data_IF_803801355691
#
_entry.id   IF_803801355691
#
_cell.length_a   1.000
_cell.length_b   1.000
_cell.length_c   1.000
_cell.angle_alpha   90.00
_cell.angle_beta   90.00
_cell.angle_gamma   90.00
#
_symmetry.space_group_name_H-M   'P 1'
#
loop_
_entity.id
_entity.type
_entity.pdbx_description
1 polymer ?
#
# COMPACT_ATOMS: atom_id res chain seq x y z
N UNK A 1 -7.55 -10.63 21.47
CA UNK A 1 -6.09 -9.85 22.46
C UNK A 1 -4.87 -9.97 21.22
N UNK A 2 -4.09 -9.27 21.06
CA UNK A 2 -2.99 -8.95 19.90
C UNK A 2 -1.88 -9.45 20.30
N UNK A 3 -1.68 -10.33 19.92
CA UNK A 3 -0.43 -11.61 20.16
C UNK A 3 1.02 -10.66 19.66
N UNK A 4 1.32 -9.45 20.59
CA UNK A 4 2.26 -8.25 20.38
C UNK A 4 4.12 -9.64 20.13
N UNK A 5 3.52 -10.60 21.03
CA UNK A 5 5.31 -11.38 21.10
C UNK A 5 5.13 -11.63 19.89
N UNK A 6 4.70 -12.33 18.98
CA UNK A 6 4.51 -13.07 17.99
C UNK A 6 4.67 -11.94 16.96
N UNK A 7 3.79 -10.93 16.77
CA UNK A 7 4.39 -9.94 15.98
C UNK A 7 5.93 -9.26 16.18
N UNK A 8 6.47 -9.10 17.36
CA UNK A 8 7.79 -8.63 17.00
C UNK A 8 8.26 -10.07 16.67
N UNK A 9 8.42 -11.23 16.57
CA UNK A 9 9.41 -11.93 16.20
C UNK A 9 9.40 -11.87 14.29
N UNK A 10 8.15 -11.90 14.29
CA UNK A 10 7.74 -11.64 12.35
C UNK A 10 8.96 -10.53 12.15
N UNK A 11 9.19 -9.69 12.87
CA UNK A 11 9.83 -8.46 11.92
C UNK A 11 9.67 -7.62 10.87
N UNK A 12 8.25 -7.86 10.57
CA UNK A 12 7.48 -7.25 9.01
C UNK A 12 7.84 -8.41 8.20
N UNK A 13 7.32 -9.55 8.79
CA UNK A 13 7.12 -10.94 7.98
C UNK A 13 5.32 -11.59 8.29
N UNK A 14 5.19 -11.80 7.31
CA UNK A 14 3.70 -11.97 7.10
C UNK A 14 3.50 -13.25 8.30
N UNK A 15 1.81 -13.43 9.08
CA UNK A 15 1.72 -14.39 10.15
C UNK A 15 1.67 -15.63 9.35
N UNK A 16 2.09 -16.61 9.72
CA UNK A 16 1.97 -17.93 9.24
C UNK A 16 1.09 -18.95 9.39
N UNK A 17 0.05 -18.45 10.34
CA UNK A 17 -1.11 -19.09 10.64
C UNK A 17 -2.23 -18.17 10.49
N UNK A 18 -2.10 -16.83 9.78
CA UNK A 18 -3.18 -15.71 9.23
C UNK A 18 -4.57 -16.34 8.88
N UNK A 19 -5.66 -15.81 8.65
CA UNK A 19 -7.17 -16.70 8.58
C UNK A 19 -7.07 -16.75 6.77
N UNK A 20 -7.50 -18.11 6.19
CA UNK A 20 -7.44 -18.12 4.89
C UNK A 20 -8.25 -16.91 4.35
N UNK A 21 -9.10 -16.07 4.79
CA UNK A 21 -9.74 -14.93 4.38
C UNK A 21 -9.15 -14.08 4.03
N UNK A 22 -8.08 -13.89 4.39
CA UNK A 22 -6.99 -12.73 4.51
C UNK A 22 -6.31 -13.22 3.20
N UNK A 23 -5.64 -14.22 3.12
CA UNK A 23 -4.80 -14.83 1.51
C UNK A 23 -6.08 -14.08 0.45
N UNK A 24 -7.26 -14.73 0.42
CA UNK A 24 -8.28 -14.51 -0.39
C UNK A 24 -8.38 -13.18 -0.66
N UNK A 25 -8.46 -12.27 -0.02
CA UNK A 25 -8.42 -11.08 0.01
C UNK A 25 -7.04 -10.19 -0.82
N UNK A 26 -6.07 -11.02 -0.20
CA UNK A 26 -4.51 -10.62 -0.20
C UNK A 26 -4.29 -11.46 -2.12
N UNK A 27 -4.88 -12.22 -1.90
CA UNK A 27 -4.26 -12.53 -3.56
C UNK A 27 -5.59 -12.24 -4.84
N UNK A 28 -6.26 -11.60 -4.34
CA UNK A 28 -7.54 -11.16 -5.42
C UNK A 28 -6.49 -11.09 -6.51
N UNK A 29 -7.49 -11.52 -7.78
CA UNK A 29 -7.13 -10.99 -9.24
C UNK A 29 -7.08 -9.50 -9.25
N UNK A 30 -5.44 -8.99 -10.51
CA UNK A 30 -5.34 -7.31 -10.16
C UNK A 30 -5.17 -7.33 -11.58
N UNK A 31 -5.73 -6.03 -11.85
CA UNK A 31 -5.94 -5.92 -12.95
C UNK A 31 -4.19 -4.59 -12.75
N UNK A 32 -3.23 -5.05 -14.32
CA UNK A 32 -2.40 -4.30 -14.61
C UNK A 32 -1.14 -5.65 -14.97
N UNK A 33 -0.05 -5.33 -15.76
CA UNK A 33 1.21 -6.24 -16.27
C UNK A 33 1.73 -6.51 -14.74
N UNK A 34 1.82 -7.54 -14.54
CA UNK A 34 2.33 -7.90 -13.49
C UNK A 34 2.57 -7.70 -12.34
N UNK A 35 0.92 -6.70 -11.91
CA UNK A 35 0.55 -6.54 -10.95
C UNK A 35 -0.07 -7.34 -9.83
N UNK A 36 -0.60 -8.56 -10.53
CA UNK A 36 -1.12 -10.16 -10.19
C UNK A 36 -1.29 -11.23 -11.08
N UNK A 37 -1.60 -12.28 -10.77
CA UNK A 37 -1.50 -13.36 -11.47
C UNK A 37 -2.22 -12.96 -12.50
N UNK A 38 -1.77 -13.31 -13.80
CA UNK A 38 -2.46 -13.05 -15.17
C UNK A 38 -3.31 -13.21 -15.01
N UNK A 39 -4.28 -12.26 -16.07
CA UNK A 39 -5.95 -12.09 -16.20
C UNK A 39 -6.29 -13.07 -17.40
N UNK A 40 -5.41 -13.76 -18.19
CA UNK A 40 -5.93 -14.95 -19.27
C UNK A 40 -4.32 -15.50 -18.99
N UNK A 41 -4.95 -16.86 -19.43
CA UNK A 41 -3.57 -18.18 -19.46
C UNK A 41 -3.04 -18.46 -17.88
N UNK A 42 -1.99 -18.96 -17.93
CA UNK A 42 -1.25 -19.43 -16.58
C UNK A 42 0.12 -18.44 -16.47
N UNK A 43 0.60 -17.64 -17.23
CA UNK A 43 1.82 -16.89 -17.27
C UNK A 43 1.65 -15.87 -18.14
N UNK A 44 2.42 -14.58 -17.56
CA UNK A 44 2.35 -13.65 -18.58
C UNK A 44 3.67 -13.74 -19.62
N UNK A 45 4.38 -14.56 -20.00
CA UNK A 45 5.45 -15.19 -21.19
C UNK A 45 4.56 -15.71 -22.61
N UNK A 46 2.92 -15.88 -22.01
CA UNK A 46 2.13 -16.23 -22.88
C UNK A 46 1.60 -14.98 -23.77
N UNK A 47 1.62 -14.05 -22.60
CA UNK A 47 0.94 -12.69 -23.66
C UNK A 47 1.94 -12.24 -24.83
N UNK A 48 0.67 -11.42 -25.89
CA UNK A 48 1.62 -10.99 -26.88
C UNK A 48 2.44 -10.16 -26.44
N UNK A 49 3.94 -10.00 -26.97
CA UNK A 49 4.83 -8.89 -27.13
C UNK A 49 4.89 -7.60 -27.93
N UNK A 50 4.06 -7.99 -28.93
CA UNK A 50 3.91 -6.63 -29.79
C UNK A 50 2.76 -6.62 -30.36
N UNK A 51 2.13 -5.10 -30.38
CA UNK A 51 0.77 -4.94 -30.75
C UNK A 51 0.42 -5.71 -32.06
N UNK A 52 1.43 -6.11 -33.14
CA UNK A 52 0.91 -6.65 -34.45
C UNK A 52 0.34 -7.97 -34.00
N UNK A 53 1.04 -9.13 -32.95
CA UNK A 53 0.68 -10.13 -32.55
C UNK A 53 -0.99 -10.47 -31.75
N UNK A 54 -1.66 -9.10 -31.65
CA UNK A 54 -3.06 -9.00 -31.44
C UNK A 54 -4.09 -9.23 -32.53
N UNK A 55 -3.52 -9.13 -33.56
CA UNK A 55 -4.38 -9.24 -34.77
C UNK A 55 -4.08 -10.56 -36.00
N UNK A 56 -3.60 -11.63 -34.99
CA UNK A 56 -2.75 -12.72 -35.39
C UNK A 56 -4.41 -13.68 -34.76
N UNK A 57 -4.22 -14.92 -35.43
CA UNK A 57 -5.72 -15.84 -35.28
C UNK A 57 -4.91 -16.69 -34.28
N UNK A 58 -4.16 -16.42 -33.84
CA UNK A 58 -3.51 -17.23 -32.66
C UNK A 58 -3.27 -16.57 -31.54
N UNK A 59 -4.05 -14.74 -31.59
CA UNK A 59 -4.46 -14.09 -30.12
C UNK A 59 -5.80 -14.06 -30.22
N UNK A 60 -6.38 -14.98 -31.08
CA UNK A 60 -8.56 -14.74 -30.83
C UNK A 60 -8.61 -15.05 -29.50
N UNK A 61 -7.83 -16.51 -28.69
CA UNK A 61 -8.36 -16.94 -27.59
C UNK A 61 -8.45 -15.61 -26.39
N UNK A 62 -6.60 -15.14 -26.27
CA UNK A 62 -5.78 -14.26 -25.84
C UNK A 62 -7.24 -13.05 -25.66
N UNK A 63 -7.23 -12.29 -26.95
CA UNK A 63 -8.58 -11.33 -26.76
C UNK A 63 -9.54 -11.76 -26.63
N UNK A 64 -10.26 -12.55 -26.93
CA UNK A 64 -11.69 -12.95 -26.12
C UNK A 64 -11.63 -13.37 -24.81
N UNK A 65 -10.71 -13.92 -24.44
CA UNK A 65 -10.51 -13.99 -22.83
C UNK A 65 -10.34 -12.82 -22.11
N UNK A 66 -9.74 -11.92 -22.80
CA UNK A 66 -9.13 -10.50 -21.80
C UNK A 66 -10.40 -10.09 -21.54
N UNK A 67 -11.22 -9.67 -22.63
CA UNK A 67 -12.37 -8.59 -22.30
C UNK A 67 -13.55 -9.45 -21.86
N UNK A 68 -13.25 -10.74 -21.79
CA UNK A 68 -14.33 -11.84 -20.86
C UNK A 68 -13.97 -11.40 -19.57
N UNK A 69 -13.25 -10.67 -19.11
CA UNK A 69 -12.55 -11.12 -17.62
C UNK A 69 -13.09 -9.57 -17.01
N UNK A 70 -13.50 -9.70 -15.58
CA UNK A 70 -14.34 -8.75 -14.87
C UNK A 70 -13.94 -7.51 -14.60
N UNK A 71 -12.42 -7.50 -14.40
CA UNK A 71 -11.46 -6.62 -14.52
C UNK A 71 -11.42 -5.84 -15.86
N UNK A 72 -11.48 -6.76 -16.59
CA UNK A 72 -11.68 -5.29 -17.93
C UNK A 72 -12.74 -4.69 -18.27
N UNK A 73 -13.14 -3.40 -18.60
CA UNK A 73 -13.83 -2.85 -19.02
C UNK A 73 -13.80 -2.17 -19.97
N UNK A 74 -12.19 -1.70 -20.23
CA UNK A 74 -12.18 -0.66 -21.27
C UNK A 74 -11.07 -1.07 -22.07
N UNK A 75 -10.60 -1.05 -23.34
CA UNK A 75 -9.63 -1.30 -23.86
C UNK A 75 -8.30 -0.33 -22.85
N UNK A 76 -8.42 0.50 -22.46
CA UNK A 76 -7.30 0.94 -21.33
C UNK A 76 -6.52 -0.16 -20.34
N UNK A 77 -8.12 -0.68 -19.76
CA UNK A 77 -7.26 -1.67 -18.87
C UNK A 77 -6.90 -3.00 -19.60
N UNK A 78 -7.14 -3.37 -20.95
CA UNK A 78 -6.68 -4.49 -21.56
C UNK A 78 -4.85 -3.71 -21.83
N UNK A 79 -4.83 -2.72 -22.12
CA UNK A 79 -3.64 -2.21 -22.40
C UNK A 79 -2.74 -2.33 -21.15
N UNK A 80 -3.34 -1.63 -20.03
CA UNK A 80 -2.82 -1.72 -18.50
C UNK A 80 -2.38 -3.00 -18.13
N UNK A 81 -3.52 -4.10 -18.22
CA UNK A 81 -2.83 -5.51 -18.05
C UNK A 81 -1.51 -6.28 -18.98
N UNK A 82 -1.86 -5.81 -20.54
CA UNK A 82 -1.12 -6.56 -21.15
C UNK A 82 0.06 -6.08 -21.54
N UNK A 83 0.53 -4.66 -20.99
CA UNK A 83 1.67 -3.91 -20.93
C UNK A 83 2.52 -3.00 -20.26
N UNK A 84 3.77 -3.31 -19.58
CA UNK A 84 3.82 -2.54 -18.55
C UNK A 84 4.60 -1.19 -19.16
N UNK A 85 3.68 -0.49 -20.39
CA UNK A 85 4.45 0.84 -21.01
C UNK A 85 3.34 2.08 -20.86
N UNK A 86 2.37 1.64 -20.20
CA UNK A 86 1.28 2.50 -20.33
C UNK A 86 1.72 4.33 -19.52
N UNK A 87 3.27 4.64 -19.52
CA UNK A 87 3.44 5.44 -19.67
C UNK A 87 3.68 6.64 -20.98
N UNK A 88 3.96 5.72 -21.81
CA UNK A 88 4.71 5.84 -23.41
C UNK A 88 3.39 5.89 -24.38
N UNK A 89 3.15 7.56 -24.84
CA UNK A 89 1.57 7.51 -25.63
C UNK A 89 2.43 6.94 -26.96
N UNK A 90 3.18 6.70 -27.32
CA UNK A 90 3.53 6.31 -28.59
C UNK A 90 3.41 5.05 -28.47
N UNK A 91 3.42 4.32 -27.38
CA UNK A 91 3.25 2.86 -27.19
C UNK A 91 1.95 2.07 -27.10
N UNK A 92 1.37 3.01 -25.81
CA UNK A 92 0.22 3.24 -26.06
C UNK A 92 -0.64 2.93 -27.02
N UNK A 93 -0.58 4.21 -27.72
CA UNK A 93 -1.43 4.23 -29.06
C UNK A 93 -1.31 3.16 -30.45
N UNK A 94 -0.12 2.75 -30.36
CA UNK A 94 0.15 1.05 -31.08
C UNK A 94 -0.35 0.29 -30.31
N UNK A 95 -0.46 -0.39 -28.74
CA UNK A 95 -1.36 -1.09 -28.15
C UNK A 95 -3.05 -0.90 -28.98
N UNK A 96 -3.28 0.33 -28.36
CA UNK A 96 -4.59 0.61 -28.85
C UNK A 96 -5.31 0.47 -30.26
N UNK A 97 -4.96 0.92 -31.10
CA UNK A 97 -4.91 0.83 -32.77
C UNK A 97 -4.95 -0.78 -32.94
N UNK A 98 -4.36 -1.31 -32.02
CA UNK A 98 -4.04 -3.05 -32.37
C UNK A 98 -5.38 -3.80 -31.71
N UNK A 99 -5.57 -3.30 -30.35
CA UNK A 99 -6.52 -3.85 -29.41
C UNK A 99 -7.84 -3.10 -30.55
N UNK A 100 -8.13 -2.39 -30.83
CA UNK A 100 -9.37 -2.07 -31.86
C UNK A 100 -9.45 -2.79 -33.45
N UNK A 101 -8.62 -3.43 -33.57
CA UNK A 101 -8.31 -4.07 -34.48
C UNK A 101 -8.84 -5.39 -34.65
N UNK A 102 -8.00 -5.98 -33.56
CA UNK A 102 -8.37 -7.50 -33.06
C UNK A 102 -9.98 -7.57 -32.68
N UNK A 103 -10.71 -6.49 -31.88
CA UNK A 103 -11.85 -6.56 -31.50
C UNK A 103 -12.71 -6.27 -32.97
N UNK A 104 -12.81 -5.78 -33.43
CA UNK A 104 -13.23 -5.92 -35.05
C UNK A 104 -12.97 -7.21 -35.41
N UNK A 105 -11.97 -7.83 -35.19
CA UNK A 105 -11.75 -8.98 -36.53
C UNK A 105 -12.07 -10.31 -35.34
N UNK A 106 -12.35 -10.23 -34.22
CA UNK A 106 -12.28 -11.66 -33.15
C UNK A 106 -13.44 -11.24 -32.24
N UNK A 107 -14.11 -10.49 -31.95
CA UNK A 107 -14.88 -10.23 -30.80
C UNK A 107 -16.48 -9.75 -31.02
N UNK A 108 -16.81 -8.31 -32.18
CA UNK A 108 -18.07 -8.18 -32.57
C UNK A 108 -18.45 -7.09 -31.88
N UNK A 109 -18.58 -7.55 -30.51
CA UNK A 109 -18.93 -6.35 -29.66
C UNK A 109 -17.57 -6.02 -28.87
N UNK A 110 -17.22 -4.27 -28.77
CA UNK A 110 -16.31 -3.90 -28.07
C UNK A 110 -17.08 -3.89 -26.98
N UNK A 111 -16.36 -3.85 -25.53
CA UNK A 111 -16.41 -3.49 -24.21
C UNK A 111 -17.33 -2.23 -24.27
N UNK A 112 -18.22 -1.63 -24.05
CA UNK A 112 -18.50 -0.71 -23.56
C UNK A 112 -17.85 0.10 -22.31
N UNK A 113 -17.56 1.07 -22.46
CA UNK A 113 -16.34 1.85 -21.55
C UNK A 113 -17.23 2.10 -20.17
N UNK A 114 -17.55 1.18 -19.65
CA UNK A 114 -18.50 1.62 -18.25
C UNK A 114 -16.95 1.46 -17.35
N UNK A 115 -16.65 2.67 -17.34
CA UNK A 115 -15.72 3.34 -16.58
C UNK A 115 -15.78 2.98 -14.80
N UNK A 116 -17.51 2.48 -14.39
CA UNK A 116 -17.42 2.43 -13.09
C UNK A 116 -17.52 1.26 -12.76
N UNK A 117 -16.73 0.47 -13.18
CA UNK A 117 -16.40 -1.11 -13.18
C UNK A 117 -15.12 -1.75 -11.96
N UNK A 118 -14.28 -0.78 -12.95
CA UNK A 118 -12.52 -0.81 -12.70
C UNK A 118 -12.92 -0.31 -11.23
N UNK A 119 -13.12 0.61 -10.60
CA UNK A 119 -13.35 1.62 -9.42
C UNK A 119 -13.42 0.23 -8.30
N UNK A 120 -14.55 -0.68 -8.65
CA UNK A 120 -15.34 -1.70 -7.44
C UNK A 120 -14.46 -2.43 -6.53
N UNK A 121 -13.60 -2.96 -7.48
CA UNK A 121 -12.31 -4.26 -7.30
C UNK A 121 -11.43 -3.82 -6.64
N UNK A 122 -10.84 -2.71 -6.76
CA UNK A 122 -9.79 -2.32 -6.23
C UNK A 122 -10.12 -1.64 -4.65
N UNK A 123 -10.66 -0.99 -5.27
CA UNK A 123 -11.45 -0.22 -3.37
C UNK A 123 -11.88 -0.78 -2.57
N UNK A 124 -11.81 -1.91 -2.71
CA UNK A 124 -12.72 -3.38 -1.91
C UNK A 124 -11.60 -3.83 -0.75
N UNK A 125 -10.46 -3.83 -1.22
CA UNK A 125 -9.22 -4.53 -0.32
C UNK A 125 -9.26 -3.92 1.08
N UNK A 126 -8.59 -2.67 0.94
CA UNK A 126 -8.76 -1.35 1.91
C UNK A 126 -9.57 -1.65 2.72
N UNK A 127 -10.98 -1.04 2.20
CA UNK A 127 -12.20 -0.98 2.91
C UNK A 127 -11.96 -1.96 3.70
N UNK A 128 -12.19 -3.60 3.21
CA UNK A 128 -12.96 -4.83 3.57
C UNK A 128 -11.48 -5.47 4.83
N UNK A 129 -10.28 -4.88 4.61
CA UNK A 129 -9.13 -5.43 5.87
C UNK A 129 -9.56 -4.02 7.17
N UNK A 130 -10.63 -2.99 6.49
CA UNK A 130 -10.26 -1.92 7.85
C UNK A 130 -11.71 -1.47 7.92
N UNK A 131 -13.08 -2.11 7.62
CA UNK A 131 -14.24 -1.27 8.00
C UNK A 131 -14.42 -1.10 9.13
N UNK A 132 -13.69 -1.38 10.23
CA UNK A 132 -14.15 -0.89 11.67
C UNK A 132 -13.63 0.15 11.54
N UNK A 133 -12.89 1.37 11.07
CA UNK A 133 -12.27 2.23 11.27
C UNK A 133 -13.03 3.48 9.92
N UNK A 134 -12.97 4.61 10.64
CA UNK A 134 -13.36 5.92 9.77
C UNK A 134 -12.37 6.24 8.30
N UNK A 135 -13.08 6.06 7.58
CA UNK A 135 -11.80 7.04 6.02
C UNK A 135 -10.99 7.35 6.63
N UNK A 136 -11.03 8.52 7.67
CA UNK A 136 -10.02 9.62 8.06
C UNK A 136 -9.04 9.18 8.86
N UNK A 137 -9.15 8.00 9.16
CA UNK A 137 -8.40 7.38 9.79
C UNK A 137 -7.16 6.22 9.09
N UNK A 138 -8.20 5.53 8.12
CA UNK A 138 -7.11 4.62 7.11
C UNK A 138 -6.18 5.61 6.24
N UNK A 139 -4.80 5.46 6.90
CA UNK A 139 -4.03 6.47 6.35
C UNK A 139 -2.92 5.32 6.44
N UNK A 140 -1.49 5.29 5.84
CA UNK A 140 -0.40 4.73 6.06
C UNK A 140 0.80 5.30 7.15
N UNK A 141 0.19 6.23 7.79
CA UNK A 141 0.92 7.07 8.78
C UNK A 141 0.04 6.71 10.03
N UNK A 142 -1.02 6.12 9.76
CA UNK A 142 -2.00 6.08 11.40
C UNK A 142 -1.29 4.63 11.65
N UNK A 143 -0.73 4.60 13.16
CA UNK A 143 -0.09 3.82 14.12
C UNK A 143 -1.19 2.75 14.34
N UNK A 144 -2.59 2.99 14.86
CA UNK A 144 -3.55 2.46 14.91
C UNK A 144 -4.51 1.06 13.44
N UNK A 145 -4.23 1.80 12.78
CA UNK A 145 -4.66 1.37 11.26
C UNK A 145 -3.05 0.12 10.92
N UNK A 146 -2.51 0.69 10.87
CA UNK A 146 -0.91 -0.29 10.49
C UNK A 146 -0.80 -1.31 11.65
N UNK A 147 -1.32 -0.97 13.37
CA UNK A 147 -0.67 -2.10 13.63
C UNK A 147 -1.85 -3.20 13.83
N UNK A 148 -3.23 -2.48 13.56
CA UNK A 148 -4.36 -3.83 13.57
C UNK A 148 -4.05 -5.00 12.00
N UNK A 149 -3.86 -4.09 10.91
CA UNK A 149 -3.19 -4.77 9.73
C UNK A 149 -1.72 -5.59 9.88
N UNK A 150 -1.40 -5.62 10.34
CA UNK A 150 -0.16 -6.12 11.14
C UNK A 150 -0.17 -7.23 12.13
N UNK A 151 -0.58 -6.78 13.46
CA UNK A 151 -0.64 -7.45 14.63
C UNK A 151 -2.10 -8.18 14.70
N UNK A 152 -2.86 -7.75 13.79
CA UNK A 152 -4.61 -8.15 14.45
C UNK A 152 -4.85 -9.23 13.19
N UNK A 153 -4.59 -8.47 11.59
CA UNK A 153 -4.49 -9.86 10.51
C UNK A 153 -3.25 -10.33 10.34
N UNK A 154 -2.20 -10.10 10.57
CA UNK A 154 -1.50 -10.93 9.91
C UNK A 154 -0.55 -10.46 8.85
N UNK A 155 -0.93 -9.33 8.29
CA UNK A 155 -0.19 -8.90 7.43
C UNK A 155 1.19 -8.46 7.52
N UNK A 156 2.32 -8.54 6.17
CA UNK A 156 3.81 -8.43 6.24
C UNK A 156 3.58 -6.58 6.17
N UNK A 157 4.79 -6.02 6.52
CA UNK A 157 4.63 -4.68 5.96
C UNK A 157 4.85 -4.67 3.98
N UNK A 158 5.37 -5.41 3.66
CA UNK A 158 4.97 -5.20 1.97
C UNK A 158 3.50 -5.36 1.71
N UNK A 159 2.75 -6.48 2.39
CA UNK A 159 1.57 -6.53 1.73
C UNK A 159 0.68 -4.83 2.39
N UNK A 160 0.68 -4.95 3.81
CA UNK A 160 0.58 -3.32 4.23
C UNK A 160 0.67 -2.36 2.62
N UNK A 161 1.96 -2.35 2.74
CA UNK A 161 2.49 -1.38 1.51
C UNK A 161 2.07 -1.28 0.08
N UNK A 162 1.57 -2.31 -0.12
CA UNK A 162 0.48 -2.76 -1.27
C UNK A 162 -0.74 -2.35 -1.48
N UNK A 163 -1.37 -3.15 -0.35
CA UNK A 163 -2.96 -2.49 -0.24
C UNK A 163 -2.88 -0.96 -0.17
N UNK A 164 -2.45 -0.30 0.54
CA UNK A 164 -2.51 1.67 0.86
C UNK A 164 -1.84 2.00 -1.01
N UNK A 165 -1.11 1.35 -0.93
CA UNK A 165 -0.81 1.93 -2.87
C UNK A 165 -2.31 1.19 -3.64
N UNK A 166 -2.80 0.28 -3.92
CA UNK A 166 -3.48 -0.05 -4.11
C UNK A 166 -5.08 1.14 -4.09
N UNK A 167 -5.06 1.21 -2.83
CA UNK A 167 -6.28 2.32 -2.64
C UNK A 167 -5.81 3.82 -2.87
N UNK A 168 -5.19 4.36 -2.55
CA UNK A 168 -4.87 5.64 -2.97
C UNK A 168 -3.75 6.08 -4.16
N UNK A 169 -3.85 7.19 -4.45
CA UNK A 169 -3.13 7.79 -5.50
C UNK A 169 -1.40 7.83 -5.31
N UNK A 170 -1.21 7.45 -4.32
CA UNK A 170 0.08 7.42 -3.47
C UNK A 170 1.03 6.63 -3.51
N UNK A 171 1.75 5.89 -4.01
CA UNK A 171 2.76 4.98 -3.85
C UNK A 171 3.50 4.76 -2.20
N UNK A 172 2.34 3.86 -1.47
CA UNK A 172 3.58 3.62 -0.45
C UNK A 172 4.46 2.73 -0.21
N UNK A 173 5.55 3.18 0.93
CA UNK A 173 6.84 2.42 1.00
C UNK A 173 6.42 0.77 1.51
N UNK A 174 7.32 -0.17 1.46
CA UNK A 174 7.85 -1.08 2.61
C UNK A 174 8.10 -0.29 4.31
N UNK A 175 9.09 0.52 3.62
CA UNK A 175 9.96 1.07 4.63
C UNK A 175 9.07 1.98 5.65
N UNK A 176 8.04 2.86 4.80
CA UNK A 176 7.34 3.81 5.51
C UNK A 176 6.57 2.91 6.50
N UNK A 177 6.02 1.78 6.59
CA UNK A 177 5.33 1.02 7.02
C UNK A 177 6.07 0.52 8.34
N UNK A 178 7.35 -0.02 7.96
CA UNK A 178 8.04 -0.90 9.25
C UNK A 178 8.69 0.38 10.28
N UNK A 179 8.68 1.57 9.51
CA UNK A 179 9.16 2.87 10.44
C UNK A 179 7.69 3.08 11.48
N UNK A 180 6.78 3.16 11.24
CA UNK A 180 5.24 2.96 12.11
C UNK A 180 5.42 2.32 12.44
N UNK A 181 5.69 1.09 12.18
CA UNK A 181 5.45 -0.64 13.40
C UNK A 181 6.91 -0.02 14.22
N UNK A 182 7.61 0.01 13.87
CA UNK A 182 8.90 0.48 15.06
C UNK A 182 8.38 1.76 15.98
N UNK A 183 8.00 2.50 15.61
CA UNK A 183 7.69 3.49 16.61
C UNK A 183 6.72 2.98 17.36
N UNK A 184 5.77 1.98 17.08
CA UNK A 184 4.93 1.49 17.97
C UNK A 184 5.35 0.42 18.84
N UNK A 185 7.01 0.01 18.65
CA UNK A 185 7.21 -1.02 19.17
C UNK A 185 6.54 -2.35 18.44
N UNK A 186 6.50 -2.39 17.27
CA UNK A 186 6.11 -3.89 16.92
C UNK A 186 7.12 -4.79 16.11
N UNK A 187 8.22 -4.03 15.96
CA UNK A 187 9.12 -4.45 15.25
C UNK A 187 11.03 -4.33 15.57
N UNK A 188 11.64 -4.51 16.00
CA UNK A 188 12.69 -3.80 15.91
C UNK A 188 13.20 -2.97 15.30
N UNK A 189 13.73 -1.93 15.82
CA UNK A 189 15.06 -1.02 15.28
C UNK A 189 16.17 -1.46 14.75
N UNK A 190 16.54 -1.78 13.16
CA UNK A 190 17.77 -2.24 13.00
C UNK A 190 18.71 -1.08 13.07
N UNK A 191 20.09 -1.06 13.67
CA UNK A 191 21.31 -0.53 14.30
C UNK A 191 22.18 0.38 12.91
N UNK A 192 21.17 0.24 11.70
CA UNK A 192 21.50 1.59 10.52
C UNK A 192 21.06 2.42 10.64
N UNK A 193 19.76 2.47 11.09
CA UNK A 193 18.19 3.44 10.75
C UNK A 193 18.81 4.43 11.93
N UNK A 194 19.44 4.58 12.76
CA UNK A 194 19.69 5.91 14.03
C UNK A 194 19.94 7.06 13.26
N UNK A 195 19.56 7.06 12.01
CA UNK A 195 19.93 8.88 11.65
C UNK A 195 18.54 9.91 11.58
N UNK A 196 17.50 9.24 11.63
CA UNK A 196 16.01 9.81 12.32
C UNK A 196 16.03 10.47 13.97
N UNK A 197 15.96 11.47 14.27
CA UNK A 197 15.42 12.18 15.56
C UNK A 197 14.51 11.69 16.14
N UNK A 198 14.35 10.59 16.74
CA UNK A 198 13.29 9.89 18.14
C UNK A 198 13.01 10.89 18.40
N UNK A 199 11.56 11.74 17.99
CA UNK A 199 10.45 12.29 19.12
C UNK A 199 10.53 11.21 20.24
N UNK A 200 11.10 11.16 21.65
CA UNK A 200 10.77 10.55 22.56
C UNK A 200 10.02 11.60 22.93
N UNK A 201 8.97 10.35 22.99
CA UNK A 201 7.70 10.73 24.48
C UNK A 201 7.83 10.99 25.85
N UNK A 202 8.06 12.00 26.45
CA UNK A 202 9.27 12.25 27.91
C UNK A 202 7.92 11.35 28.66
N UNK A 203 8.97 10.01 28.99
CA UNK A 203 8.53 9.43 29.59
C UNK A 203 9.95 9.38 30.77
N UNK A 204 9.75 10.10 31.77
CA UNK A 204 10.63 10.20 32.91
C UNK A 204 11.19 8.54 33.06
N UNK A 205 12.65 8.27 32.27
CA UNK A 205 13.22 6.98 32.95
C UNK A 205 13.86 7.26 34.71
N UNK A 206 13.31 6.54 35.43
CA UNK A 206 13.76 6.44 36.63
C UNK A 206 14.85 5.68 36.52
N UNK A 207 16.14 5.94 36.40
CA UNK A 207 17.34 5.33 36.67
C UNK A 207 17.57 4.69 38.56
N UNK A 208 17.43 3.91 38.90
CA UNK A 208 17.46 3.15 40.35
C UNK A 208 19.05 2.82 40.05
N UNK A 209 20.31 3.43 40.45
CA UNK A 209 21.06 3.19 40.68
C UNK A 209 21.24 3.36 42.03
N UNK A 210 21.45 1.83 42.85
CA UNK A 210 21.97 1.25 43.98
C UNK A 210 23.83 1.64 44.03
N UNK A 211 23.93 2.42 45.20
CA UNK A 211 25.11 2.84 45.91
C UNK A 211 26.06 4.04 45.44
N UNK A 212 25.97 4.47 46.51
CA UNK A 212 27.10 5.63 46.48
C UNK A 212 26.93 7.14 46.56
N UNK A 213 26.66 7.85 47.40
CA UNK A 213 27.08 9.66 48.08
C UNK A 213 27.75 9.87 46.94
N UNK A 214 27.18 10.96 46.57
CA UNK A 214 27.40 12.28 45.66
C UNK A 214 26.51 13.17 46.16
N UNK A 215 26.90 14.90 46.22
CA UNK A 215 25.88 15.80 46.34
C UNK A 215 25.28 16.22 45.28
N UNK A 216 23.93 17.01 45.36
CA UNK A 216 23.32 17.48 45.12
C UNK A 216 23.62 18.93 44.48
N UNK A 217 23.81 19.21 42.89
CA UNK A 217 24.28 20.13 42.09
C UNK A 217 22.91 20.71 41.70
N UNK A 218 21.70 21.46 42.31
CA UNK A 218 20.60 21.77 41.66
C UNK A 218 20.97 22.86 40.68
N UNK A 219 21.90 22.69 39.56
CA UNK A 219 21.77 24.21 38.35
C UNK A 219 20.38 24.50 37.87
N UNK A 220 19.80 25.76 38.70
CA UNK A 220 18.21 26.45 38.82
C UNK A 220 18.69 27.34 37.93
N UNK A 221 19.01 27.25 36.16
CA UNK A 221 19.02 28.22 35.41
C UNK A 221 17.69 28.59 34.96
N UNK A 222 17.09 29.31 35.66
CA UNK A 222 15.77 29.62 35.27
C UNK A 222 15.91 31.00 34.00
N UNK A 223 14.95 30.26 33.46
CA UNK A 223 14.71 31.80 31.84
C UNK A 223 14.51 32.86 31.99
N UNK A 224 15.33 34.11 31.77
CA UNK A 224 15.22 35.38 31.91
C UNK A 224 14.48 35.52 29.99
N UNK A 225 13.01 36.01 30.15
CA UNK A 225 12.76 36.41 29.23
C UNK A 225 12.15 37.80 29.81
N UNK A 226 12.33 39.13 29.39
CA UNK A 226 12.17 40.19 29.78
C UNK A 226 10.35 41.03 29.69
N UNK A 227 10.08 41.41 30.63
CA UNK A 227 8.82 41.58 30.68
C UNK A 227 8.42 42.75 30.21
N UNK A 228 7.87 43.66 29.08
CA UNK A 228 7.02 44.60 28.78
C UNK A 228 6.11 44.60 27.97
N UNK A 229 4.79 44.82 28.80
CA UNK A 229 3.92 45.00 28.35
C UNK A 229 2.93 45.70 29.30
N UNK A 230 2.90 46.84 28.47
CA UNK A 230 1.98 48.59 29.52
C UNK A 230 0.58 48.19 29.08
N UNK A 231 -0.03 48.08 30.08
CA UNK A 231 -1.83 48.53 30.22
C UNK A 231 -2.31 49.20 30.29
N UNK A 232 -2.69 50.18 29.08
CA UNK A 232 -3.40 51.67 29.66
C UNK A 232 -4.81 51.23 29.62
N UNK A 233 -5.15 51.78 30.67
CA UNK A 233 -6.35 52.23 31.39
C UNK A 233 -7.74 52.87 30.99
N UNK A 234 -8.49 52.88 30.43
CA UNK A 234 -9.22 54.17 29.79
C UNK A 234 -10.45 54.41 30.93
N UNK A 235 -10.21 55.55 31.93
CA UNK A 235 -11.38 56.15 31.96
C UNK A 235 -12.45 57.07 31.34
#
# INVERSE_FOLDING_TARGET
MYDIENARQRNGDAAEDRSDRIDEILNRPRLGYKESDPLVGDNYDEYPEQPDDLTTPEAREFVTDLFGHDLVSSIDDAIAETTPATGDRMIVREWREAFEKSIQLFSGESPDNDDEREQRLTDERLTELTDDYPDDMVTPTNPLVVSNLYAGLGLSADEIADVFSDDSNQRVKPEQVRRVLRNVGLIEATENDDNEPSHKLGGASLNFSESGNVGTNIDTEAVARDPSVTVERDE
#
